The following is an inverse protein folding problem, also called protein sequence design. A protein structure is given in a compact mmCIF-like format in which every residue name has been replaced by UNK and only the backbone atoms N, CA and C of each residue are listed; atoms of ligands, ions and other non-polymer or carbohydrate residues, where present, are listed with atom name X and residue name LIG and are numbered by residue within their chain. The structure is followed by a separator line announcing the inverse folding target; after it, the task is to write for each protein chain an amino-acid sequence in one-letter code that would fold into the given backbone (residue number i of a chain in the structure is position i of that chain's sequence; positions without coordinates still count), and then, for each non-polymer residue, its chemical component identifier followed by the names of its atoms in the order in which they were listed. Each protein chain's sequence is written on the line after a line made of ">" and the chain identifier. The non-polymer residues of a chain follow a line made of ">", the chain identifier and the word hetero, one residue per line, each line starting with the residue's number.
data_IF_008584688137
#
_entry.id   IF_008584688137
#
_cell.length_a   1.000
_cell.length_b   1.000
_cell.length_c   1.000
_cell.angle_alpha   90.00
_cell.angle_beta   90.00
_cell.angle_gamma   90.00
#
_symmetry.space_group_name_H-M   'P 1'
#
loop_
_entity.id
_entity.type
_entity.pdbx_description
1 polymer ?
#
# COMPACT_ATOMS: atom_id res chain seq x y z
N UNK A 1 16.74 0.93 -10.17
CA UNK A 1 15.75 -0.29 -10.18
C UNK A 1 14.83 0.05 -10.81
N UNK A 2 14.54 -1.00 -12.04
CA UNK A 2 13.21 -0.90 -12.81
C UNK A 2 11.94 -1.32 -12.09
N UNK A 3 11.11 -0.32 -12.40
CA UNK A 3 9.25 -0.54 -11.88
C UNK A 3 9.33 -0.95 -13.04
N UNK A 4 8.14 -2.41 -12.35
CA UNK A 4 7.31 -3.07 -13.20
C UNK A 4 5.93 -3.51 -12.50
N UNK A 5 5.06 -2.52 -12.44
CA UNK A 5 3.98 -2.37 -11.39
C UNK A 5 2.99 -3.68 -11.64
N UNK A 6 2.99 -3.79 -12.41
CA UNK A 6 1.64 -5.76 -12.92
C UNK A 6 2.43 -6.42 -12.19
N UNK A 7 3.72 -7.08 -13.05
CA UNK A 7 4.35 -8.29 -12.41
C UNK A 7 4.33 -8.20 -10.79
N UNK A 8 4.25 -6.97 -9.99
CA UNK A 8 4.37 -6.65 -9.07
C UNK A 8 3.48 -7.26 -8.09
N UNK A 9 2.27 -6.09 -8.77
CA UNK A 9 0.58 -6.09 -8.07
C UNK A 9 0.10 -7.51 -8.16
N UNK A 10 0.47 -8.76 -9.55
CA UNK A 10 0.00 -9.93 -9.06
C UNK A 10 0.82 -10.72 -8.39
N UNK A 11 1.92 -10.53 -7.73
CA UNK A 11 2.84 -11.44 -7.04
C UNK A 11 2.47 -10.36 -5.24
N UNK A 12 1.62 -9.45 -5.22
CA UNK A 12 0.90 -9.16 -3.88
C UNK A 12 -0.26 -9.61 -3.70
N UNK A 13 -1.15 -9.93 -5.04
CA UNK A 13 -2.33 -10.17 -4.90
C UNK A 13 -2.59 -11.69 -4.36
N UNK A 14 -1.29 -12.93 -4.97
CA UNK A 14 -1.05 -14.06 -4.89
C UNK A 14 -1.18 -14.17 -3.37
N UNK A 15 -0.89 -13.40 -2.08
CA UNK A 15 -0.39 -13.33 -0.36
C UNK A 15 -1.86 -12.97 -0.67
N UNK A 16 -2.87 -14.32 0.07
CA UNK A 16 -3.70 -14.07 1.11
C UNK A 16 -3.74 -12.48 2.14
N UNK A 17 -2.84 -12.35 2.79
CA UNK A 17 -2.65 -11.44 3.97
C UNK A 17 -2.25 -10.03 3.48
N UNK A 18 -1.83 -9.75 2.14
CA UNK A 18 -1.55 -8.78 1.48
C UNK A 18 -3.11 -8.34 0.94
N UNK A 19 -3.41 -8.97 0.13
CA UNK A 19 -4.32 -8.93 -0.44
C UNK A 19 -5.89 -9.03 0.05
N UNK A 20 -5.94 -9.14 1.39
CA UNK A 20 -7.03 -8.77 2.48
C UNK A 20 -6.52 -6.97 2.94
N UNK A 21 -6.77 -6.21 2.61
CA UNK A 21 -6.02 -5.19 3.30
C UNK A 21 -7.26 -4.31 2.82
N UNK A 22 -7.92 -3.17 3.07
CA UNK A 22 -8.66 -2.38 2.70
C UNK A 22 -8.67 -1.11 3.73
N UNK A 23 -8.68 0.22 3.04
CA UNK A 23 -9.03 1.27 3.56
C UNK A 23 -10.59 0.90 4.28
N UNK A 24 -10.37 1.43 5.63
CA UNK A 24 -11.62 1.45 6.24
C UNK A 24 -12.36 3.14 5.71
N UNK A 25 -13.39 2.97 6.37
CA UNK A 25 -14.65 4.29 5.98
C UNK A 25 -13.44 5.90 6.54
N UNK A 26 -13.08 6.06 7.33
CA UNK A 26 -12.45 6.82 8.01
C UNK A 26 -11.25 7.53 7.27
N UNK A 27 -9.92 6.20 7.01
CA UNK A 27 -8.89 6.62 6.60
C UNK A 27 -9.23 6.70 4.68
N UNK A 28 -10.38 6.12 3.86
CA UNK A 28 -10.79 6.60 2.75
C UNK A 28 -11.21 7.70 2.73
N UNK A 29 -12.29 8.16 3.35
CA UNK A 29 -12.60 10.08 3.90
C UNK A 29 -11.25 10.82 3.91
N UNK A 30 -10.45 10.06 4.50
CA UNK A 30 -9.02 11.27 4.48
C UNK A 30 -8.17 11.12 3.16
N UNK A 31 -8.63 9.88 3.31
CA UNK A 31 -7.85 9.97 1.38
C UNK A 31 -8.72 11.21 0.38
N UNK A 32 -9.73 10.89 0.40
CA UNK A 32 -10.67 11.45 -0.82
C UNK A 32 -10.90 13.25 -0.50
N UNK A 33 -10.22 13.91 0.72
CA UNK A 33 -10.21 14.99 1.90
C UNK A 33 -9.13 15.32 1.39
N UNK A 34 -8.06 14.83 1.24
CA UNK A 34 -6.78 15.28 1.30
C UNK A 34 -5.94 15.08 -0.48
N UNK A 35 -6.24 14.13 -1.40
CA UNK A 35 -6.19 13.39 -2.59
C UNK A 35 -4.63 13.57 -2.52
N UNK A 36 -4.29 12.21 -3.35
CA UNK A 36 -2.89 11.41 -3.31
C UNK A 36 -1.87 12.26 -3.59
N UNK A 37 -1.85 13.81 -3.90
CA UNK A 37 -0.44 14.46 -3.68
C UNK A 37 0.17 14.24 -2.53
N UNK A 38 -0.75 15.05 -1.63
CA UNK A 38 -0.50 15.27 -0.17
C UNK A 38 -0.52 14.08 0.60
N UNK A 39 -1.13 12.91 0.76
CA UNK A 39 -0.89 11.45 0.93
C UNK A 39 0.30 10.66 0.38
N UNK A 40 1.29 11.06 -0.36
CA UNK A 40 2.27 10.47 -1.21
C UNK A 40 3.61 11.37 -0.38
N UNK A 41 3.25 12.92 -0.06
CA UNK A 41 4.25 13.54 0.47
C UNK A 41 4.41 12.83 1.89
N UNK A 42 3.24 12.97 2.83
CA UNK A 42 2.79 12.10 4.20
C UNK A 42 4.03 10.36 3.80
N UNK A 43 3.47 9.93 3.16
CA UNK A 43 4.52 8.36 2.15
C UNK A 43 5.89 8.65 2.56
N UNK A 44 6.69 9.95 2.16
CA UNK A 44 7.82 10.36 1.91
C UNK A 44 8.33 10.39 2.97
N UNK A 45 7.83 10.85 4.37
CA UNK A 45 7.86 11.70 5.38
C UNK A 45 8.36 10.35 6.51
N UNK A 46 7.00 9.56 6.52
CA UNK A 46 6.94 7.78 7.15
C UNK A 46 8.02 7.31 7.25
N UNK A 47 8.61 7.32 5.31
CA UNK A 47 10.11 6.43 4.90
C UNK A 47 11.22 6.82 5.65
N UNK A 48 11.10 7.86 5.62
CA UNK A 48 12.42 8.58 6.15
C UNK A 48 12.57 8.50 7.66
N UNK A 49 11.76 8.85 8.66
CA UNK A 49 11.31 8.80 9.85
C UNK A 49 11.56 7.45 10.16
N UNK A 50 10.68 6.38 9.76
CA UNK A 50 10.40 4.81 9.89
C UNK A 50 11.79 3.41 9.11
N UNK A 51 11.91 3.89 8.42
CA UNK A 51 12.42 3.36 7.25
C UNK A 51 13.59 3.38 6.70
N UNK A 52 13.96 5.05 6.66
CA UNK A 52 15.04 4.81 6.18
C UNK A 52 16.73 4.71 6.71
N UNK A 53 16.28 4.48 8.43
CA UNK A 53 18.03 4.21 8.73
C UNK A 53 18.09 2.72 8.67
N UNK A 54 19.25 2.27 8.70
CA UNK A 54 20.01 0.67 8.22
C UNK A 54 19.08 -0.42 9.22
N UNK A 55 19.09 0.28 10.60
CA UNK A 55 18.43 -0.43 12.03
C UNK A 55 17.12 0.58 12.24
N UNK A 56 16.07 0.27 11.83
CA UNK A 56 15.01 1.52 12.64
C UNK A 56 14.42 0.85 14.01
N UNK A 57 13.94 2.00 14.47
CA UNK A 57 13.50 1.38 15.88
C UNK A 57 12.66 0.53 15.87
N UNK A 58 11.86 -0.25 16.44
CA UNK A 58 10.82 -1.34 16.45
C UNK A 58 10.57 -2.09 15.04
N UNK A 59 11.83 -2.53 14.35
CA UNK A 59 11.46 -3.04 12.88
C UNK A 59 10.44 -4.29 12.79
N UNK A 60 9.75 -4.21 11.83
CA UNK A 60 9.02 -5.16 12.10
C UNK A 60 7.15 -4.47 12.32
N UNK A 61 7.26 -3.58 13.89
CA UNK A 61 6.14 -2.71 14.27
C UNK A 61 6.48 -1.35 13.85
N UNK A 62 7.41 -0.55 13.47
CA UNK A 62 7.58 0.63 13.32
C UNK A 62 6.23 1.35 12.30
N UNK A 63 5.97 0.53 11.91
CA UNK A 63 4.30 0.95 11.04
C UNK A 63 3.51 0.57 11.90
N UNK A 64 2.22 1.60 11.86
CA UNK A 64 0.63 0.85 12.92
C UNK A 64 0.11 0.29 11.26
N UNK A 65 -1.27 -0.47 12.02
CA UNK A 65 -1.71 -1.05 10.61
C UNK A 65 -3.18 -0.41 10.42
N UNK A 66 -3.19 0.72 10.84
CA UNK A 66 -4.22 1.80 10.55
C UNK A 66 -4.25 2.74 10.76
N UNK A 67 -5.14 4.26 10.88
CA UNK A 67 -4.83 5.47 10.84
C UNK A 67 -4.03 6.17 10.22
N UNK A 68 -3.84 5.69 8.86
CA UNK A 68 -3.46 6.91 8.19
C UNK A 68 -4.08 5.50 6.39
N UNK A 69 -3.72 6.18 5.37
CA UNK A 69 -4.46 5.30 3.85
C UNK A 69 -2.74 4.96 3.60
N UNK A 70 -1.58 5.58 3.81
CA UNK A 70 -0.27 5.07 3.71
C UNK A 70 0.07 4.35 4.62
N UNK A 71 -0.22 3.75 6.30
CA UNK A 71 0.29 3.18 6.70
C UNK A 71 -0.59 1.43 6.14
N UNK A 72 -2.09 1.51 5.66
CA UNK A 72 -2.82 0.64 5.42
C UNK A 72 -1.85 -0.28 4.11
N UNK A 73 -1.54 0.83 2.96
CA UNK A 73 -0.83 0.43 1.42
C UNK A 73 0.38 -0.14 1.99
N UNK A 74 0.92 0.75 2.75
CA UNK A 74 2.34 -0.14 3.02
C UNK A 74 2.21 -1.47 3.66
N UNK A 75 1.58 -1.86 4.45
CA UNK A 75 1.10 -3.24 4.84
C UNK A 75 0.69 -4.38 3.84
N UNK A 76 -0.66 -3.54 3.20
CA UNK A 76 -0.84 -4.21 1.81
C UNK A 76 0.32 -4.50 0.68
N UNK A 77 1.16 -3.84 0.54
CA UNK A 77 2.30 -3.50 -0.51
C UNK A 77 3.56 -4.55 0.08
N UNK A 78 3.61 -4.80 1.41
CA UNK A 78 5.11 -4.96 1.89
C UNK A 78 5.83 -4.15 2.03
N UNK A 79 5.79 -2.75 2.16
CA UNK A 79 6.90 -1.96 2.59
C UNK A 79 6.87 -1.58 3.77
N UNK A 80 5.90 -1.98 4.87
CA UNK A 80 6.05 -1.90 6.36
C UNK A 80 7.21 -1.57 7.05
N UNK A 81 8.22 -2.91 6.52
CA UNK A 81 9.31 -2.71 7.18
C UNK A 81 10.40 -3.64 6.88
N UNK A 82 11.46 -3.37 7.12
CA UNK A 82 12.97 -3.86 6.50
C UNK A 82 12.58 -5.05 5.79
N UNK A 83 11.83 -6.46 6.69
CA UNK A 83 12.11 -7.66 6.44
C UNK A 83 10.91 -7.75 5.11
N UNK A 84 10.02 -6.76 5.12
CA UNK A 84 9.14 -6.86 4.08
C UNK A 84 9.95 -6.41 2.75
N UNK A 85 10.64 -5.28 2.96
CA UNK A 85 11.66 -4.50 1.97
C UNK A 85 12.11 -5.59 1.62
N UNK A 86 12.91 -6.51 2.09
CA UNK A 86 13.91 -7.64 1.84
C UNK A 86 13.24 -8.44 1.09
N UNK A 87 11.93 -9.25 1.49
CA UNK A 87 11.36 -10.17 0.56
C UNK A 87 10.97 -9.85 -0.33
N UNK A 88 10.49 -9.01 -0.15
CA UNK A 88 9.11 -8.52 -1.72
C UNK A 88 9.83 -7.82 -2.61
N UNK A 89 10.30 -6.73 -2.30
CA UNK A 89 11.07 -5.95 -3.25
C UNK A 89 12.48 -5.84 -3.36
N UNK A 90 13.38 -6.78 -3.23
CA UNK A 90 14.95 -7.11 -2.80
C UNK A 90 16.04 -6.08 -2.09
N UNK A 91 15.28 -5.11 -1.48
CA UNK A 91 15.97 -4.34 -0.96
C UNK A 91 16.57 -4.61 0.51
N UNK A 92 17.96 -4.92 0.57
CA UNK A 92 18.44 -5.65 1.79
C UNK A 92 18.34 -4.72 3.04
N UNK A 93 18.33 -5.51 4.11
CA UNK A 93 18.37 -4.94 5.54
C UNK A 93 19.58 -4.58 5.89
N UNK A 94 19.62 -3.62 7.07
CA UNK A 94 20.68 -3.31 7.73
C UNK A 94 21.85 -2.34 6.84
N UNK A 95 20.82 -1.64 5.71
CA UNK A 95 21.96 -0.39 5.29
C UNK A 95 20.72 0.20 5.12
N UNK A 96 21.11 1.71 5.08
CA UNK A 96 19.98 3.05 4.64
C UNK A 96 19.57 3.06 3.65
N UNK A 97 18.59 3.59 3.55
CA UNK A 97 17.44 3.69 2.11
C UNK A 97 17.85 4.89 1.29
N UNK A 98 18.74 4.40 0.46
CA UNK A 98 18.78 5.65 -1.51
C UNK A 98 18.08 6.15 -1.27
N UNK A 99 17.80 7.35 -1.73
CA UNK A 99 16.82 8.11 -2.39
C UNK A 99 15.76 7.34 -3.88
N UNK A 100 16.64 6.45 -4.23
CA UNK A 100 16.21 5.80 -5.14
C UNK A 100 15.42 4.59 -4.64
N UNK A 101 14.99 4.00 -3.62
CA UNK A 101 15.17 3.07 -2.77
C UNK A 101 13.41 3.32 -2.60
N UNK A 102 13.93 5.09 -1.64
CA UNK A 102 12.62 6.04 -0.84
C UNK A 102 11.74 5.97 -2.42
N UNK A 103 11.65 6.74 -3.25
CA UNK A 103 10.83 7.00 -4.36
C UNK A 103 10.47 5.89 -5.02
N UNK A 104 10.91 4.62 -5.09
CA UNK A 104 10.17 2.98 -5.27
C UNK A 104 9.26 2.70 -4.54
N UNK A 105 9.69 3.20 -3.00
CA UNK A 105 8.79 2.60 -2.17
C UNK A 105 7.49 3.43 -2.09
N UNK A 106 7.49 4.50 -2.29
CA UNK A 106 6.50 5.90 -2.99
C UNK A 106 5.72 5.40 -3.86
N UNK A 107 6.23 4.84 -5.13
CA UNK A 107 5.22 4.89 -6.21
C UNK A 107 4.97 3.01 -6.25
N UNK A 108 5.27 2.23 -5.01
CA UNK A 108 4.37 0.90 -4.98
C UNK A 108 3.36 1.27 -4.10
N UNK A 109 3.24 2.40 -2.90
CA UNK A 109 2.41 3.24 -2.20
C UNK A 109 1.07 3.44 -3.27
N UNK A 110 1.41 4.29 -4.13
CA UNK A 110 0.45 5.62 -5.20
C UNK A 110 0.36 4.46 -5.79
N UNK A 111 0.72 3.44 -6.35
CA UNK A 111 -0.49 2.13 -7.51
C UNK A 111 -1.62 1.90 -6.85
N UNK A 112 -1.14 1.28 -5.25
CA UNK A 112 -1.99 0.80 -4.51
C UNK A 112 -3.10 1.60 -4.30
N UNK A 113 -2.78 2.68 -3.63
CA UNK A 113 -3.62 3.86 -3.65
C UNK A 113 -4.64 4.33 -4.85
N UNK A 114 -3.85 4.39 -5.38
CA UNK A 114 -4.49 4.50 -7.46
C UNK A 114 -5.93 3.77 -7.62
N UNK A 115 -5.13 2.26 -7.29
CA UNK A 115 -5.93 0.83 -8.17
C UNK A 115 -7.22 1.05 -6.74
N UNK A 116 -7.25 1.69 -5.70
CA UNK A 116 -9.04 2.09 -4.82
C UNK A 116 -9.58 3.11 -4.91
N UNK A 117 -8.50 3.96 -5.26
CA UNK A 117 -9.33 5.02 -5.47
C UNK A 117 -10.32 4.88 -7.01
N UNK A 118 -9.57 4.07 -8.18
CA UNK A 118 -9.89 3.46 -9.52
C UNK A 118 -11.41 3.29 -9.08
N UNK A 119 -12.77 3.82 -9.21
CA UNK A 119 -14.33 3.70 -9.02
C UNK A 119 -14.17 2.09 -9.49
N UNK A 120 -14.35 0.67 -8.29
CA UNK A 120 -14.92 -0.33 -8.91
C UNK A 120 -16.08 -0.47 -9.73
N UNK A 121 -15.39 -0.82 -11.18
CA UNK A 121 -16.24 -1.50 -12.21
C UNK A 121 -16.85 -2.56 -11.32
N UNK A 122 -18.46 -1.81 -12.02
CA UNK A 122 -19.68 -2.12 -11.02
C UNK A 122 -19.74 -4.05 -10.76
N UNK A 123 -19.15 -4.85 -9.72
CA UNK A 123 -19.17 -6.12 -9.45
C UNK A 123 -20.31 -6.84 -9.36
N UNK A 124 -21.21 -7.15 -10.16
CA UNK A 124 -22.24 -7.73 -10.00
C UNK A 124 -23.81 -7.25 -9.08
N UNK A 125 -24.12 -5.98 -9.83
CA UNK A 125 -25.94 -5.98 -9.28
C UNK A 125 -26.19 -7.24 -10.09
N UNK A 126 -27.02 -7.91 -9.82
CA UNK A 126 -27.87 -8.68 -9.78
C UNK A 126 -29.25 -7.89 -10.26
N UNK A 127 -29.45 -7.79 -11.60
CA UNK A 127 -30.76 -6.68 -11.54
C UNK A 127 -31.88 -7.08 -10.88
N UNK A 128 -32.95 -6.76 -10.33
CA UNK A 128 -34.20 -7.03 -9.51
C UNK A 128 -34.81 -7.99 -11.09
N UNK A 129 -35.26 -9.18 -10.53
CA UNK A 129 -36.16 -10.02 -11.57
C UNK A 129 -37.28 -9.80 -11.31
N UNK A 130 -38.21 -9.44 -11.75
CA UNK A 130 -39.58 -9.39 -10.81
C UNK A 130 -40.68 -10.77 -11.18
N UNK A 131 -40.04 -11.39 -12.17
CA UNK A 131 -40.61 -12.83 -12.59
C UNK A 131 -40.00 -14.17 -11.86
N UNK A 132 -39.97 -14.35 -10.69
CA UNK A 132 -39.34 -15.53 -9.97
C UNK A 132 -40.20 -15.60 -9.21
N UNK A 133 -41.85 -16.10 -10.47
CA UNK A 133 -42.59 -16.13 -8.89
C UNK A 133 -43.77 -17.13 -9.91
N UNK A 134 -44.02 -18.26 -10.60
CA UNK A 134 -44.84 -19.80 -10.74
C UNK A 134 -43.90 -20.86 -10.24
#
# INVERSE_FOLDING_TARGET
>A
MLFQPEALWRRLQSSPFRAKFRLNPKDQLYFETKGLPLILSHARDFIEQRLAAPFPNNDGKQTPMRGHPVFVAQHATATCCRGCLAKWHNIPQGQALSEQQKQYIVQVISLWLERRAAPKANDGAIPFDPDRGL
#
